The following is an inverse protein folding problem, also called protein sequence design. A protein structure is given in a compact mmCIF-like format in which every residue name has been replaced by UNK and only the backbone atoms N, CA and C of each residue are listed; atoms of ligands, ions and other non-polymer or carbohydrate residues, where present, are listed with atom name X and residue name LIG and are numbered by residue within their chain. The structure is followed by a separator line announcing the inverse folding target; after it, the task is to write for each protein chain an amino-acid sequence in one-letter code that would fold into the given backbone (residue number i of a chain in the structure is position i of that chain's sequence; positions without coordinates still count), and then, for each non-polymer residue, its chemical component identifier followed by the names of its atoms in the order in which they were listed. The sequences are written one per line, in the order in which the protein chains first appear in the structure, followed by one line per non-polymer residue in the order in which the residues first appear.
data_IF_281568104254
#
_entry.id   IF_281568104254
#
_cell.length_a   1.000
_cell.length_b   1.000
_cell.length_c   1.000
_cell.angle_alpha   90.00
_cell.angle_beta   90.00
_cell.angle_gamma   90.00
#
_symmetry.space_group_name_H-M   'P 1'
#
loop_
_entity.id
_entity.type
_entity.pdbx_description
1 polymer ?
#
# COMPACT_ATOMS: atom_id res chain seq x y z
N UNK A 1 -6.48 -11.91 -56.10
CA UNK A 1 -6.37 -12.17 -54.72
C UNK A 1 -6.65 -11.90 -53.83
N UNK A 2 -8.01 -12.37 -52.92
CA UNK A 2 -8.70 -11.74 -51.88
C UNK A 2 -8.10 -11.91 -50.71
N UNK A 3 -7.23 -10.86 -49.57
CA UNK A 3 -6.54 -11.89 -48.77
C UNK A 3 -8.36 -11.27 -47.81
N UNK A 4 -8.26 -12.22 -47.09
CA UNK A 4 -9.05 -11.98 -45.86
C UNK A 4 -8.60 -11.79 -45.01
N UNK A 5 -8.69 -11.16 -43.76
CA UNK A 5 -8.20 -11.24 -42.68
C UNK A 5 -9.72 -11.06 -41.86
N UNK A 6 -8.99 -12.40 -40.89
CA UNK A 6 -9.87 -12.67 -39.83
C UNK A 6 -9.62 -11.56 -38.78
N UNK A 7 -10.63 -11.35 -38.31
CA UNK A 7 -10.46 -10.00 -36.80
C UNK A 7 -10.82 -11.63 -35.29
N UNK A 8 -9.56 -11.52 -34.69
CA UNK A 8 -9.50 -12.11 -33.63
C UNK A 8 -9.42 -11.03 -32.70
N UNK A 9 -10.94 -10.88 -31.87
CA UNK A 9 -10.76 -10.54 -30.66
C UNK A 9 -10.54 -11.44 -29.64
N UNK A 10 -9.44 -11.08 -29.24
CA UNK A 10 -8.23 -11.76 -27.83
C UNK A 10 -8.37 -10.14 -26.87
N UNK A 11 -9.20 -9.65 -26.23
CA UNK A 11 -8.52 -8.77 -25.09
C UNK A 11 -7.45 -9.12 -24.18
N UNK A 12 -6.52 -8.94 -24.43
CA UNK A 12 -5.68 -8.96 -24.04
C UNK A 12 -5.12 -7.40 -22.71
N UNK A 13 -5.76 -7.95 -21.65
CA UNK A 13 -5.86 -6.93 -20.56
C UNK A 13 -4.06 -6.69 -20.40
N UNK A 14 -3.50 -5.70 -20.81
CA UNK A 14 -2.00 -5.45 -20.73
C UNK A 14 -1.41 -5.59 -19.10
N UNK A 15 -0.49 -6.50 -19.08
CA UNK A 15 0.11 -6.51 -17.97
C UNK A 15 0.47 -5.07 -17.01
N UNK A 16 0.39 -4.98 -16.37
CA UNK A 16 0.07 -3.82 -15.21
C UNK A 16 1.41 -3.65 -14.85
N UNK A 17 2.43 -2.90 -15.84
CA UNK A 17 3.74 -2.69 -14.83
C UNK A 17 3.81 -2.05 -14.07
N UNK A 18 4.89 -2.18 -12.94
CA UNK A 18 4.51 -1.84 -11.91
C UNK A 18 6.09 -1.47 -11.41
N UNK A 19 6.80 -0.39 -11.40
CA UNK A 19 8.29 -0.06 -10.71
C UNK A 19 8.48 0.16 -9.69
N UNK A 20 9.46 -0.40 -9.31
CA UNK A 20 9.70 -0.63 -7.78
C UNK A 20 10.96 0.12 -8.14
N UNK A 21 11.28 1.38 -7.69
CA UNK A 21 12.63 2.18 -7.48
C UNK A 21 13.47 2.32 -5.88
N UNK A 22 14.28 1.32 -5.91
CA UNK A 22 15.07 1.04 -4.65
C UNK A 22 16.04 1.52 -5.00
N UNK A 23 16.51 2.69 -4.65
CA UNK A 23 17.77 3.07 -4.38
C UNK A 23 18.79 2.97 -3.76
N UNK A 24 19.89 2.26 -3.83
CA UNK A 24 21.01 1.59 -2.83
C UNK A 24 21.44 2.59 -1.73
N UNK A 25 20.84 3.69 -1.56
CA UNK A 25 21.65 4.71 -0.89
C UNK A 25 20.45 5.11 0.37
N UNK A 26 19.10 4.96 0.50
CA UNK A 26 18.92 5.44 1.51
C UNK A 26 16.93 5.38 1.53
N UNK A 27 16.48 4.77 1.07
CA UNK A 27 14.87 4.92 0.25
C UNK A 27 13.64 4.09 1.29
N UNK A 28 12.72 4.31 1.94
CA UNK A 28 11.71 4.18 1.84
C UNK A 28 10.44 4.47 0.80
N UNK A 29 10.74 5.13 -0.58
CA UNK A 29 9.67 5.62 -1.15
C UNK A 29 9.20 4.36 -1.99
N UNK A 30 8.18 4.27 -1.86
CA UNK A 30 7.59 3.07 -3.31
C UNK A 30 6.85 3.82 -3.95
N UNK A 31 7.59 3.71 -5.27
CA UNK A 31 6.42 4.49 -6.51
C UNK A 31 5.81 2.97 -6.97
N UNK A 32 4.31 3.66 -7.41
CA UNK A 32 3.79 2.37 -8.04
C UNK A 32 2.94 3.10 -9.88
N UNK A 33 3.64 2.63 -10.69
CA UNK A 33 2.70 3.56 -11.95
C UNK A 33 2.12 2.43 -12.50
N UNK A 34 0.51 3.50 -13.12
CA UNK A 34 -0.63 2.52 -13.36
C UNK A 34 -1.22 3.20 -14.87
N UNK A 35 -1.28 3.30 -15.56
CA UNK A 35 -1.33 4.53 -16.66
C UNK A 35 -3.63 4.70 -16.83
N UNK A 36 -3.44 5.96 -15.96
CA UNK A 36 -3.28 7.22 -15.65
C UNK A 36 -2.94 7.55 -14.26
N UNK A 37 -2.47 6.90 -13.72
CA UNK A 37 -2.19 7.02 -12.33
C UNK A 37 -0.42 6.65 -12.10
N UNK A 38 -0.23 7.33 -11.07
CA UNK A 38 0.63 7.17 -10.17
C UNK A 38 0.48 7.28 -8.59
N UNK A 39 0.99 6.48 -7.95
CA UNK A 39 0.89 6.62 -6.34
C UNK A 39 1.68 6.23 -5.98
N UNK A 40 2.45 7.22 -4.85
CA UNK A 40 4.06 6.81 -4.35
C UNK A 40 3.43 7.19 -2.55
N UNK A 41 3.93 6.26 -1.87
CA UNK A 41 4.15 6.20 -0.11
C UNK A 41 5.72 6.40 -0.17
N UNK A 42 5.91 7.17 0.82
CA UNK A 42 6.63 7.88 1.50
C UNK A 42 7.27 7.83 3.14
N UNK A 43 8.34 7.54 3.75
CA UNK A 43 7.91 8.17 4.89
C UNK A 43 8.47 9.76 5.30
N UNK A 44 7.96 10.15 6.46
CA UNK A 44 8.33 11.85 6.76
C UNK A 44 9.40 12.03 6.33
N UNK A 45 10.62 11.14 6.68
CA UNK A 45 12.18 11.25 6.88
C UNK A 45 12.75 11.25 5.16
N UNK A 46 12.10 11.16 4.01
CA UNK A 46 12.21 10.55 3.06
C UNK A 46 12.01 12.11 2.42
N UNK A 47 11.62 12.87 2.96
CA UNK A 47 11.42 14.34 1.74
C UNK A 47 12.58 14.88 1.20
N UNK A 48 13.68 14.83 1.45
CA UNK A 48 14.88 15.30 1.16
C UNK A 48 14.87 14.72 -0.20
N UNK A 49 15.14 13.49 -0.33
CA UNK A 49 14.72 12.16 -1.27
C UNK A 49 13.47 12.68 -2.42
N UNK A 50 12.42 12.48 -2.01
CA UNK A 50 11.42 12.96 -2.97
C UNK A 50 11.61 13.64 -3.92
N UNK A 51 12.14 15.46 -3.37
CA UNK A 51 12.52 16.65 -3.95
C UNK A 51 13.43 16.19 -4.80
N UNK A 52 14.11 15.12 -5.37
CA UNK A 52 15.02 14.54 -6.08
C UNK A 52 14.39 13.92 -7.36
N UNK A 53 13.27 13.67 -7.28
CA UNK A 53 12.61 13.23 -8.35
C UNK A 53 11.65 14.07 -9.11
N UNK A 54 11.70 13.68 -10.43
CA UNK A 54 10.73 14.73 -11.28
C UNK A 54 8.89 14.55 -10.89
N UNK A 55 8.64 13.64 -10.41
CA UNK A 55 7.28 13.09 -9.86
C UNK A 55 6.93 14.24 -8.71
N UNK A 56 7.53 14.67 -8.35
CA UNK A 56 8.02 15.30 -6.57
C UNK A 56 7.26 17.49 -6.79
N UNK A 57 7.06 17.50 -8.52
CA UNK A 57 6.67 18.66 -8.93
C UNK A 57 5.11 18.35 -9.27
N UNK A 58 4.57 17.19 -9.58
CA UNK A 58 3.00 16.87 -9.96
C UNK A 58 2.42 17.90 -8.67
N UNK A 59 1.11 18.18 -9.59
CA UNK A 59 0.05 18.71 -8.64
C UNK A 59 -0.22 17.10 -8.54
N UNK A 60 -0.68 16.89 -7.13
CA UNK A 60 -1.50 16.19 -6.64
C UNK A 60 -2.61 15.67 -5.29
N UNK A 61 -3.10 14.77 -4.74
CA UNK A 61 -3.94 14.69 -3.67
C UNK A 61 -3.15 13.50 -2.64
N UNK A 62 -2.97 13.96 -1.58
CA UNK A 62 -2.15 13.08 -0.67
C UNK A 62 -2.93 13.21 0.56
N UNK A 63 -2.33 11.54 1.17
CA UNK A 63 -3.09 11.47 2.66
C UNK A 63 -1.59 11.65 3.49
N UNK A 64 -1.44 12.33 4.52
CA UNK A 64 -0.68 12.35 5.97
C UNK A 64 -1.44 11.35 6.68
N UNK A 65 -0.10 10.59 7.26
CA UNK A 65 -0.45 9.29 7.98
C UNK A 65 0.22 9.33 9.16
N UNK A 66 -0.28 8.96 10.28
CA UNK A 66 0.51 8.86 11.95
C UNK A 66 -0.39 8.05 13.09
N UNK A 67 -0.15 7.45 13.70
CA UNK A 67 -1.07 6.76 13.97
C UNK A 67 -2.46 6.37 13.86
N UNK A 68 -3.77 7.01 14.50
CA UNK A 68 -4.43 6.33 14.16
C UNK A 68 -5.69 7.91 13.11
N UNK A 69 -4.06 8.80 13.18
CA UNK A 69 -4.89 10.07 12.83
C UNK A 69 -4.53 10.09 10.90
N UNK A 70 -5.31 10.44 10.21
CA UNK A 70 -5.79 10.86 8.85
C UNK A 70 -5.64 12.39 8.71
N UNK A 71 -5.17 12.77 7.37
CA UNK A 71 -4.85 14.48 6.83
C UNK A 71 -5.06 13.95 5.43
N UNK A 72 -6.12 14.68 4.70
CA UNK A 72 -6.47 14.61 3.47
C UNK A 72 -6.30 16.15 2.83
N UNK A 73 -5.29 16.11 1.66
CA UNK A 73 -5.06 17.29 0.89
C UNK A 73 -4.84 17.25 -0.26
N UNK A 74 -4.44 18.42 -0.87
CA UNK A 74 -4.33 18.63 -2.12
C UNK A 74 -2.77 19.66 -2.37
N UNK A 75 -2.53 19.78 -3.46
CA UNK A 75 -1.39 20.37 -4.16
C UNK A 75 -1.73 20.73 -5.30
N UNK A 76 -2.49 21.80 -5.94
CA UNK A 76 -2.58 22.73 -6.54
C UNK A 76 -2.23 24.35 -6.65
N UNK A 77 -1.68 24.39 -7.65
CA UNK A 77 -0.58 26.19 -7.75
C UNK A 77 1.06 25.90 -7.22
N UNK A 78 1.13 24.95 -7.10
CA UNK A 78 2.50 24.54 -5.83
C UNK A 78 2.44 23.15 -6.04
N UNK A 79 3.97 22.67 -5.71
CA UNK A 79 4.48 21.56 -5.94
C UNK A 79 3.94 19.89 -4.69
N UNK A 80 4.06 18.57 -4.69
CA UNK A 80 3.67 18.59 -3.69
C UNK A 80 5.03 18.05 -2.82
N UNK A 81 5.80 18.45 -3.33
CA UNK A 81 7.48 18.57 -2.17
C UNK A 81 7.51 19.87 -1.60
N UNK A 82 7.29 21.07 -2.36
CA UNK A 82 6.75 22.16 -1.51
C UNK A 82 5.32 22.14 -0.53
N UNK A 83 4.70 21.12 -1.00
CA UNK A 83 3.59 20.95 0.13
C UNK A 83 3.15 20.37 1.30
N UNK A 84 4.03 19.70 0.95
CA UNK A 84 4.95 18.70 2.07
C UNK A 84 5.83 19.05 3.14
N UNK A 85 6.55 20.21 2.55
CA UNK A 85 7.35 20.78 3.26
C UNK A 85 6.87 21.40 4.23
N UNK A 86 6.08 22.62 3.84
CA UNK A 86 5.21 23.84 4.56
C UNK A 86 4.25 22.58 5.84
N UNK A 87 3.65 21.32 6.03
CA UNK A 87 2.84 20.50 6.21
C UNK A 87 4.18 20.11 7.58
N UNK A 88 5.13 19.51 6.98
CA UNK A 88 5.52 19.25 8.17
C UNK A 88 7.10 19.97 9.00
N UNK A 89 6.52 21.55 8.67
CA UNK A 89 7.90 22.31 9.48
C UNK A 89 6.70 22.86 10.61
N UNK A 90 4.77 22.22 10.41
CA UNK A 90 3.97 22.56 11.64
C UNK A 90 3.60 22.05 12.56
N UNK A 91 3.81 22.49 13.55
CA UNK A 91 4.02 21.53 15.31
C UNK A 91 2.11 20.50 14.82
N UNK A 92 1.32 21.33 15.30
CA UNK A 92 0.55 20.38 14.63
C UNK A 92 0.39 19.31 13.92
N UNK A 93 1.11 19.33 13.23
CA UNK A 93 1.73 17.89 11.96
C UNK A 93 2.73 17.08 12.70
N UNK A 94 2.91 17.36 13.92
CA UNK A 94 4.25 16.35 14.22
C UNK A 94 3.98 14.85 14.04
N UNK A 95 2.84 14.28 14.32
CA UNK A 95 2.20 13.07 14.45
C UNK A 95 2.86 12.58 12.84
N UNK A 96 2.78 12.86 12.16
CA UNK A 96 2.65 12.33 10.52
C UNK A 96 3.97 11.58 10.30
N UNK A 97 3.84 10.33 10.26
CA UNK A 97 4.63 9.43 10.08
C UNK A 97 5.15 9.45 8.45
N UNK A 98 3.95 9.23 7.91
CA UNK A 98 4.27 8.84 6.24
C UNK A 98 3.30 9.43 5.32
N UNK A 99 3.52 9.37 4.09
CA UNK A 99 2.42 10.17 3.45
C UNK A 99 2.40 9.14 2.15
N UNK A 100 1.34 9.58 1.62
CA UNK A 100 0.80 8.21 0.48
C UNK A 100 -0.08 9.50 -0.59
N UNK A 101 0.55 9.77 -1.44
CA UNK A 101 -0.48 10.48 -2.59
C UNK A 101 -0.26 9.93 -4.11
N UNK A 102 -1.21 10.58 -4.40
CA UNK A 102 -1.46 10.11 -6.22
C UNK A 102 -1.26 11.22 -7.12
N UNK A 103 -0.91 10.92 -8.18
CA UNK A 103 -1.01 12.07 -9.23
C UNK A 103 -0.99 11.14 -10.63
N UNK A 104 -1.48 12.30 -11.60
CA UNK A 104 -1.46 11.60 -13.15
C UNK A 104 -0.40 11.49 -13.71
N UNK A 105 0.14 9.97 -14.04
CA UNK A 105 1.71 9.54 -14.97
C UNK A 105 1.90 10.90 -15.22
N UNK A 106 1.40 11.56 -16.61
CA UNK A 106 1.53 12.58 -17.29
C UNK A 106 1.46 13.93 -16.38
N UNK A 107 1.78 14.04 -15.14
CA UNK A 107 1.80 15.27 -14.24
C UNK A 107 0.88 16.27 -14.99
N UNK A 108 -0.42 15.76 -15.54
CA UNK A 108 -1.42 17.50 -15.61
C UNK A 108 -2.57 17.23 -14.90
N UNK A 109 -2.67 17.28 -14.03
CA UNK A 109 -4.12 17.92 -13.21
C UNK A 109 -4.68 19.20 -13.06
N UNK A 110 -5.39 19.77 -13.28
CA UNK A 110 -5.75 21.02 -12.89
C UNK A 110 -6.08 20.85 -11.68
N UNK A 111 -6.47 22.79 -10.91
CA UNK A 111 -6.86 22.72 -9.33
C UNK A 111 -8.49 22.15 -9.65
N UNK A 112 -9.35 22.12 -10.60
CA UNK A 112 -10.39 21.54 -10.48
C UNK A 112 -10.62 19.93 -10.40
N UNK A 113 -9.58 19.10 -11.16
CA UNK A 113 -8.87 17.55 -10.66
C UNK A 113 -8.60 17.62 -9.42
N UNK A 114 -8.35 18.08 -8.86
CA UNK A 114 -7.29 18.19 -7.50
C UNK A 114 -8.30 18.00 -6.19
N UNK A 115 -9.39 19.31 -6.61
CA UNK A 115 -10.57 19.78 -5.84
C UNK A 115 -11.71 18.44 -5.90
N UNK A 116 -11.60 18.31 -7.08
CA UNK A 116 -12.83 17.24 -7.01
C UNK A 116 -12.28 15.74 -6.50
N UNK A 117 -10.73 15.88 -7.09
CA UNK A 117 -10.56 14.11 -6.02
C UNK A 117 -9.79 14.41 -4.32
N UNK A 118 -9.35 15.43 -3.46
CA UNK A 118 -9.53 15.61 -2.57
C UNK A 118 -10.75 15.27 -2.15
N UNK A 119 -11.78 16.46 -2.39
CA UNK A 119 -12.87 15.97 -1.65
C UNK A 119 -14.24 15.00 -1.81
N UNK A 120 -13.62 14.28 -2.70
CA UNK A 120 -14.00 12.51 -3.14
C UNK A 120 -13.48 11.48 -2.23
N UNK A 121 -12.39 11.99 -2.09
CA UNK A 121 -11.39 10.90 -0.94
C UNK A 121 -11.48 11.25 0.53
N UNK A 122 -11.63 12.66 0.86
CA UNK A 122 -12.68 13.27 2.32
C UNK A 122 -14.22 12.62 2.93
N UNK A 123 -14.49 12.48 1.30
CA UNK A 123 -16.00 11.82 1.67
C UNK A 123 -16.08 10.18 1.56
N UNK A 124 -14.92 9.43 1.20
CA UNK A 124 -14.70 8.45 1.37
C UNK A 124 -14.33 8.08 3.01
N UNK A 125 -12.63 8.68 3.34
CA UNK A 125 -12.63 9.20 4.68
C UNK A 125 -13.96 8.67 5.93
N UNK A 126 -14.62 9.82 5.85
CA UNK A 126 -16.28 9.89 6.24
C UNK A 126 -16.90 8.70 6.58
N UNK A 127 -17.17 8.03 5.36
CA UNK A 127 -18.13 7.16 5.13
C UNK A 127 -17.66 6.07 5.61
N UNK A 128 -16.12 5.90 5.12
CA UNK A 128 -15.90 4.30 5.06
C UNK A 128 -14.64 3.85 5.99
N UNK A 129 -14.22 4.88 6.78
CA UNK A 129 -12.92 5.07 7.90
C UNK A 129 -13.01 5.02 9.15
N UNK A 130 -12.18 4.15 9.97
CA UNK A 130 -12.20 4.17 11.40
C UNK A 130 -11.31 4.89 12.17
N UNK A 131 -10.47 5.43 11.29
CA UNK A 131 -9.29 6.48 11.53
C UNK A 131 -9.60 7.84 11.65
N UNK A 132 -9.14 8.77 12.71
CA UNK A 132 -9.66 10.36 13.00
C UNK A 132 -9.40 11.41 11.94
N UNK A 133 -10.08 11.58 11.19
CA UNK A 133 -9.98 12.18 9.77
C UNK A 133 -9.89 14.06 10.65
N UNK A 134 -8.54 14.13 10.24
CA UNK A 134 -8.39 15.80 11.31
C UNK A 134 -8.68 17.08 9.96
N UNK A 135 -9.49 16.67 8.77
CA UNK A 135 -9.65 17.91 7.93
C UNK A 135 -10.48 18.59 8.78
N UNK A 136 -9.94 19.86 9.08
CA UNK A 136 -11.20 20.95 8.96
C UNK A 136 -12.17 21.39 8.11
N UNK A 137 -11.83 21.36 7.22
CA UNK A 137 -12.43 21.40 5.72
C UNK A 137 -13.32 20.31 4.90
N UNK A 138 -14.50 19.92 4.41
CA UNK A 138 -14.97 19.15 3.04
C UNK A 138 -14.03 19.13 1.71
N UNK A 139 -13.25 19.84 1.56
CA UNK A 139 -12.54 20.30 0.36
C UNK A 139 -12.60 21.50 0.20
N UNK A 140 -11.99 21.74 -0.92
CA UNK A 140 -12.25 22.87 -2.03
C UNK A 140 -13.59 22.56 -2.97
N UNK A 141 -13.74 23.58 -3.60
CA UNK A 141 -14.75 23.61 -4.57
C UNK A 141 -14.39 24.10 -5.97
N UNK A 142 -14.47 23.53 -7.05
CA UNK A 142 -14.31 24.00 -8.32
C UNK A 142 -15.13 23.70 -9.66
N UNK A 143 -15.50 24.32 -10.39
CA UNK A 143 -15.93 23.90 -11.75
C UNK A 143 -15.45 22.88 -11.94
N UNK A 144 -15.77 21.49 -12.63
CA UNK A 144 -15.53 20.29 -13.44
C UNK A 144 -16.65 20.09 -14.16
N UNK A 145 -16.44 19.97 -15.84
CA UNK A 145 -17.20 19.46 -16.56
C UNK A 145 -17.13 17.55 -16.53
N UNK A 146 -18.04 17.53 -17.61
CA UNK A 146 -18.87 15.88 -17.36
C UNK A 146 -17.21 15.12 -17.72
N UNK A 147 -16.27 15.45 -18.74
CA UNK A 147 -14.84 14.81 -19.25
C UNK A 147 -14.11 14.65 -18.58
N UNK A 148 -13.89 15.94 -18.05
CA UNK A 148 -12.99 15.79 -17.10
C UNK A 148 -13.14 15.19 -15.85
N UNK A 149 -14.50 14.97 -14.88
CA UNK A 149 -14.73 14.37 -13.84
C UNK A 149 -14.72 12.88 -14.41
N UNK A 150 -14.96 12.42 -15.65
CA UNK A 150 -14.95 11.10 -16.14
C UNK A 150 -13.44 10.79 -15.85
N UNK A 151 -12.67 11.80 -16.63
CA UNK A 151 -11.07 11.38 -16.27
C UNK A 151 -10.66 11.27 -14.98
N UNK A 152 -11.21 12.13 -13.93
CA UNK A 152 -10.82 12.02 -12.74
C UNK A 152 -11.11 10.47 -11.82
N UNK A 153 -12.73 10.70 -12.20
CA UNK A 153 -13.13 9.37 -11.52
C UNK A 153 -12.11 7.69 -12.34
N UNK A 154 -12.09 7.56 -13.83
CA UNK A 154 -11.19 6.68 -13.83
C UNK A 154 -9.83 6.77 -13.44
N UNK A 155 -9.12 8.01 -12.64
CA UNK A 155 -7.84 8.34 -12.33
C UNK A 155 -7.95 7.53 -10.59
N UNK A 156 -9.05 8.15 -10.04
CA UNK A 156 -9.02 7.62 -8.64
C UNK A 156 -9.26 5.93 -8.55
N UNK A 157 -10.04 5.31 -9.54
CA UNK A 157 -10.54 4.30 -9.55
C UNK A 157 -8.93 3.41 -9.83
N UNK A 158 -8.65 3.84 -10.50
CA UNK A 158 -6.96 3.00 -10.91
C UNK A 158 -5.89 2.89 -9.74
N UNK A 159 -6.32 4.45 -8.94
CA UNK A 159 -5.58 4.60 -7.46
C UNK A 159 -6.05 3.28 -7.19
N UNK A 160 -7.41 3.43 -6.20
CA UNK A 160 -7.71 2.08 -5.36
C UNK A 160 -7.55 0.65 -5.89
N UNK A 161 -7.46 0.56 -7.41
CA UNK A 161 -6.99 -0.89 -7.54
C UNK A 161 -5.14 -1.13 -7.40
N UNK A 162 -4.70 -0.17 -7.19
CA UNK A 162 -2.67 0.02 -6.69
C UNK A 162 -2.88 -0.32 -5.38
N UNK A 163 -3.91 0.45 -4.78
CA UNK A 163 -3.73 0.71 -3.77
C UNK A 163 -4.40 -1.05 -3.30
N UNK A 164 -5.29 -1.63 -3.41
CA UNK A 164 -5.56 -2.84 -3.51
C UNK A 164 -4.88 -3.58 -3.61
N UNK A 165 -4.55 -4.13 -4.55
CA UNK A 165 -3.87 -5.00 -5.43
C UNK A 165 -2.40 -5.54 -4.98
N UNK A 166 -1.74 -3.90 -5.30
CA UNK A 166 -0.47 -4.15 -4.98
C UNK A 166 0.10 -3.36 -3.81
N UNK A 167 -0.25 -2.50 -3.47
CA UNK A 167 0.33 -1.36 -1.55
C UNK A 167 -0.58 -1.87 -0.57
N UNK A 168 -1.50 -2.96 -0.65
CA UNK A 168 -2.05 -3.05 0.44
C UNK A 168 -2.07 -2.73 1.78
N UNK A 169 -2.23 -1.39 1.50
CA UNK A 169 -2.19 -0.04 2.42
C UNK A 169 -3.45 -0.01 3.18
N UNK A 170 -3.61 -0.45 4.01
CA UNK A 170 -5.31 0.15 4.68
C UNK A 170 -5.45 1.50 5.00
N UNK A 171 -5.95 2.08 3.78
CA UNK A 171 -6.21 3.25 4.03
C UNK A 171 -7.28 4.06 4.52
N UNK A 172 -8.14 3.05 4.87
CA UNK A 172 -9.68 3.65 5.43
C UNK A 172 -9.53 2.67 6.61
N UNK A 173 -9.03 1.89 7.07
CA UNK A 173 -8.94 1.21 8.35
C UNK A 173 -10.60 0.21 8.15
N UNK A 174 -11.00 0.34 7.15
CA UNK A 174 -12.42 -0.78 7.34
C UNK A 174 -12.47 -1.98 8.09
N UNK A 175 -12.91 -2.34 9.04
CA UNK A 175 -14.10 -3.52 9.36
C UNK A 175 -14.21 -4.01 8.35
N UNK A 176 -14.74 -5.16 7.62
CA UNK A 176 -15.92 -5.24 7.44
C UNK A 176 -16.23 -6.41 8.70
N UNK A 177 -17.64 -5.45 8.83
CA UNK A 177 -18.57 -5.74 10.80
C UNK A 177 -17.60 -6.94 10.99
N UNK A 178 -17.29 -6.71 12.37
CA UNK A 178 -17.59 -7.57 13.37
C UNK A 178 -17.83 -6.85 14.58
N UNK A 179 -18.96 -6.70 14.63
CA UNK A 179 -19.68 -6.21 16.36
C UNK A 179 -18.81 -8.00 16.99
N UNK A 180 -17.76 -7.19 17.83
CA UNK A 180 -17.61 -7.89 19.25
C UNK A 180 -17.16 -7.46 20.33
N UNK A 181 -17.16 -7.82 21.74
CA UNK A 181 -16.84 -6.50 22.45
C UNK A 181 -15.15 -6.96 23.09
N UNK A 182 -14.66 -6.19 23.05
CA UNK A 182 -13.41 -6.18 23.98
C UNK A 182 -13.54 -6.88 25.28
N UNK A 183 -13.26 -8.38 25.39
CA UNK A 183 -13.05 -8.75 26.61
C UNK A 183 -11.53 -9.29 26.85
N UNK A 184 -11.44 -8.49 27.66
CA UNK A 184 -9.71 -9.15 28.00
C UNK A 184 -9.80 -10.90 28.34
N UNK A 185 -9.03 -11.94 28.02
CA UNK A 185 -9.12 -12.73 28.73
C UNK A 185 -8.14 -13.68 27.73
N UNK A 186 -7.23 -13.97 28.51
CA UNK A 186 -5.95 -14.87 28.18
C UNK A 186 -6.57 -16.02 27.57
N UNK A 187 -6.40 -16.90 26.71
CA UNK A 187 -6.08 -17.87 25.96
C UNK A 187 -5.05 -18.18 24.77
N UNK A 188 -4.64 -18.78 24.97
CA UNK A 188 -3.70 -20.05 24.20
C UNK A 188 -4.09 -20.39 23.01
N UNK A 189 -5.05 -19.63 21.83
CA UNK A 189 -5.23 -19.70 20.97
C UNK A 189 -4.11 -20.00 19.60
N UNK A 190 -4.32 -21.26 19.30
CA UNK A 190 -3.67 -21.63 18.08
C UNK A 190 -3.73 -21.28 16.45
N UNK A 191 -2.92 -20.47 16.55
CA UNK A 191 -3.48 -19.71 15.11
C UNK A 191 -2.55 -21.11 13.95
N UNK A 192 -3.43 -21.29 12.79
CA UNK A 192 -3.20 -22.27 11.79
C UNK A 192 -3.20 -21.92 10.35
N UNK A 193 -2.67 -22.34 8.96
CA UNK A 193 -2.84 -22.21 8.09
C UNK A 193 -2.83 -23.74 7.02
N UNK A 194 -3.28 -23.93 6.52
CA UNK A 194 -2.96 -25.38 5.64
C UNK A 194 -3.40 -24.99 4.55
N UNK A 195 -2.38 -25.61 3.83
CA UNK A 195 -2.37 -25.17 2.24
C UNK A 195 -1.72 -26.14 1.60
N UNK A 196 -1.82 -25.96 0.27
CA UNK A 196 -1.76 -27.92 -0.87
C UNK A 196 -1.25 -28.85 -0.27
N UNK A 197 -1.85 -29.33 1.14
CA UNK A 197 -1.55 -30.72 1.91
C UNK A 197 -0.66 -30.11 2.87
N UNK A 198 -0.04 -29.03 3.17
CA UNK A 198 0.56 -28.62 4.10
C UNK A 198 -0.02 -28.13 5.76
N UNK A 199 0.21 -28.13 6.56
CA UNK A 199 -0.39 -27.06 7.48
C UNK A 199 0.62 -26.94 8.72
N UNK A 200 0.88 -25.74 8.48
CA UNK A 200 1.57 -25.01 10.04
C UNK A 200 0.87 -24.16 11.00
N UNK A 201 1.21 -24.44 12.14
CA UNK A 201 0.64 -23.87 13.46
C UNK A 201 1.58 -23.06 14.25
N UNK A 202 1.36 -21.80 14.86
CA UNK A 202 2.26 -21.11 15.96
C UNK A 202 0.92 -20.72 17.22
N UNK A 203 1.57 -20.36 18.18
CA UNK A 203 0.68 -19.94 19.35
C UNK A 203 0.59 -18.40 19.42
N UNK A 204 1.17 -18.03 18.01
CA UNK A 204 1.28 -16.43 18.28
C UNK A 204 1.24 -16.00 16.20
N UNK A 205 0.18 -14.97 16.17
CA UNK A 205 0.02 -14.64 14.83
C UNK A 205 0.89 -14.15 14.21
N UNK A 206 2.20 -13.57 14.78
CA UNK A 206 3.31 -13.44 14.22
C UNK A 206 3.97 -14.63 13.97
N UNK A 207 4.37 -15.46 14.64
CA UNK A 207 4.77 -16.77 14.61
C UNK A 207 4.61 -17.39 13.39
N UNK A 208 2.97 -17.38 13.30
CA UNK A 208 2.47 -17.95 12.45
C UNK A 208 2.68 -17.39 11.14
N UNK A 209 3.24 -16.11 10.50
CA UNK A 209 3.20 -15.76 9.74
C UNK A 209 4.84 -15.92 9.18
N UNK A 210 5.90 -16.32 10.22
CA UNK A 210 7.09 -16.62 9.72
C UNK A 210 7.56 -18.04 9.41
N UNK A 211 6.82 -19.26 10.16
CA UNK A 211 6.97 -20.21 9.94
C UNK A 211 5.81 -20.63 8.28
N UNK A 212 5.08 -19.58 8.49
CA UNK A 212 4.67 -19.94 6.91
C UNK A 212 5.55 -19.77 5.63
N UNK A 213 5.91 -18.64 5.67
CA UNK A 213 7.17 -18.24 5.08
C UNK A 213 7.95 -18.96 5.11
N UNK A 214 8.66 -19.41 6.18
CA UNK A 214 9.50 -20.62 6.22
C UNK A 214 9.69 -22.11 5.40
N UNK A 215 8.04 -22.15 5.77
CA UNK A 215 7.62 -23.38 4.96
C UNK A 215 7.27 -22.98 3.80
N UNK A 216 6.66 -22.12 2.69
CA UNK A 216 7.24 -21.97 1.81
C UNK A 216 8.96 -21.99 0.94
N UNK A 217 9.17 -21.37 1.60
CA UNK A 217 11.10 -21.10 1.00
C UNK A 217 11.47 -22.32 1.35
N UNK A 218 11.17 -23.38 2.03
CA UNK A 218 11.69 -24.49 2.49
C UNK A 218 11.28 -25.85 1.57
N UNK A 219 10.05 -25.51 1.10
CA UNK A 219 9.22 -26.46 -0.02
C UNK A 219 9.97 -26.62 -1.52
N UNK A 220 10.44 -24.98 -1.51
CA UNK A 220 11.22 -25.08 -2.98
C UNK A 220 10.08 -24.83 -4.46
N UNK A 221 8.90 -25.47 -4.15
CA UNK A 221 7.80 -25.64 -5.07
C UNK A 221 7.53 -24.05 -5.87
N UNK A 222 7.17 -22.83 -4.92
CA UNK A 222 7.25 -21.85 -5.30
C UNK A 222 8.51 -20.75 -5.43
N UNK A 223 9.51 -21.35 -5.98
CA UNK A 223 11.02 -20.48 -5.70
C UNK A 223 10.98 -19.29 -6.22
N UNK A 224 10.44 -19.89 -8.06
CA UNK A 224 10.54 -18.34 -9.04
C UNK A 224 9.51 -17.23 -8.68
N UNK A 225 8.34 -17.34 -8.23
CA UNK A 225 7.91 -16.76 -7.77
C UNK A 225 7.74 -15.85 -6.24
N UNK A 226 8.39 -16.65 -5.50
CA UNK A 226 8.67 -15.74 -3.82
C UNK A 226 10.13 -15.08 -4.12
N UNK A 227 10.81 -15.59 -5.33
CA UNK A 227 12.35 -14.80 -5.39
C UNK A 227 11.55 -13.41 -6.13
N UNK A 228 10.78 -13.08 -6.94
CA UNK A 228 10.00 -11.95 -7.62
C UNK A 228 9.91 -10.83 -6.77
N UNK A 229 9.07 -11.33 -5.39
CA UNK A 229 9.03 -10.85 -4.52
C UNK A 229 9.63 -10.67 -3.28
N UNK A 230 11.01 -10.77 -3.70
CA UNK A 230 12.06 -10.28 -2.35
C UNK A 230 12.49 -9.11 -3.04
N UNK A 231 12.96 -8.07 -2.54
CA UNK A 231 13.37 -7.02 -2.71
C UNK A 231 15.01 -7.10 -1.94
N UNK A 232 15.63 -6.48 -3.08
CA UNK A 232 17.20 -6.56 -2.38
C UNK A 232 17.50 -5.67 -1.16
N UNK A 233 16.49 -5.10 -0.44
CA UNK A 233 16.59 -4.10 0.49
C UNK A 233 16.27 -4.64 1.77
N UNK A 234 16.11 -4.45 2.86
CA UNK A 234 14.91 -4.42 4.24
C UNK A 234 13.62 -4.57 3.48
N UNK A 235 12.99 -5.47 4.58
CA UNK A 235 11.61 -6.01 4.23
C UNK A 235 10.36 -4.67 4.59
N UNK A 236 9.87 -4.27 4.35
CA UNK A 236 8.74 -3.48 4.81
C UNK A 236 7.42 -4.09 4.90
N UNK A 237 6.61 -2.95 5.79
CA UNK A 237 5.23 -2.87 5.77
C UNK A 237 4.17 -3.16 4.21
N UNK A 238 4.64 -2.51 3.40
CA UNK A 238 4.03 -3.20 1.97
C UNK A 238 4.50 -4.17 1.34
N UNK A 239 6.40 -4.48 1.29
CA UNK A 239 7.19 -4.83 0.86
C UNK A 239 7.58 -6.34 2.02
N UNK A 240 6.90 -7.39 2.50
CA UNK A 240 7.49 -8.10 3.21
C UNK A 240 8.33 -9.00 3.02
N UNK A 241 8.89 -9.42 2.44
CA UNK A 241 9.80 -10.03 2.44
C UNK A 241 11.51 -9.22 1.60
N UNK A 242 12.71 -9.09 2.18
CA UNK A 242 13.82 -8.50 1.65
C UNK A 242 15.06 -9.24 2.04
N UNK A 243 16.16 -8.99 1.48
CA UNK A 243 17.44 -9.78 1.81
C UNK A 243 18.00 -9.05 2.90
N UNK A 244 17.84 -7.98 3.57
CA UNK A 244 18.29 -7.15 4.75
C UNK A 244 17.60 -6.75 6.16
N UNK A 245 18.48 -7.09 7.03
CA UNK A 245 17.48 -7.04 8.35
C UNK A 245 16.70 -5.42 8.32
N UNK A 246 15.57 -5.45 9.02
CA UNK A 246 14.75 -4.25 9.32
C UNK A 246 14.98 -3.77 10.78
N UNK A 247 14.89 -2.58 11.04
CA UNK A 247 14.62 -2.66 12.78
C UNK A 247 14.13 -1.25 12.65
N UNK A 248 13.45 -0.97 13.89
CA UNK A 248 12.79 0.05 14.04
C UNK A 248 13.68 0.59 15.42
N UNK A 249 13.90 1.82 15.38
CA UNK A 249 14.88 2.70 16.86
C UNK A 249 15.87 1.57 17.38
N UNK A 250 16.50 0.77 16.46
CA UNK A 250 17.15 -0.13 16.76
C UNK A 250 16.60 -1.83 17.33
N UNK A 251 15.15 -2.05 17.23
CA UNK A 251 14.99 -3.11 17.62
C UNK A 251 14.86 -3.77 16.35
N UNK A 252 14.61 -5.15 16.14
CA UNK A 252 14.10 -5.61 14.73
C UNK A 252 12.63 -6.02 15.11
N UNK A 253 12.16 -5.14 13.69
CA UNK A 253 10.82 -5.02 12.89
C UNK A 253 10.58 -6.40 11.81
N UNK A 254 12.27 -7.03 11.59
CA UNK A 254 11.85 -8.73 10.73
C UNK A 254 12.43 -9.90 11.57
N UNK A 255 12.00 -10.37 10.80
CA UNK A 255 13.01 -12.19 11.16
C UNK A 255 13.33 -12.91 10.01
N UNK A 256 14.21 -13.69 9.96
CA UNK A 256 15.04 -14.25 8.96
C UNK A 256 14.16 -15.54 8.82
N UNK A 257 13.98 -15.86 7.71
CA UNK A 257 12.83 -17.06 7.12
C UNK A 257 13.76 -18.06 6.08
N UNK A 258 15.38 -17.43 5.94
CA UNK A 258 16.28 -18.22 4.89
C UNK A 258 17.51 -17.83 5.21
N UNK A 259 18.48 -18.44 4.56
CA UNK A 259 19.57 -17.37 4.27
C UNK A 259 19.60 -16.35 2.99
N UNK A 260 19.85 -15.30 3.95
CA UNK A 260 19.82 -14.00 3.43
C UNK A 260 18.20 -13.70 2.77
N UNK A 261 17.06 -14.30 4.01
CA UNK A 261 16.09 -13.55 3.35
C UNK A 261 15.21 -13.16 5.13
N UNK A 262 14.99 -12.26 4.57
CA UNK A 262 13.80 -11.13 5.73
C UNK A 262 12.86 -11.37 5.43
N UNK A 263 11.39 -11.82 6.69
CA UNK A 263 10.23 -11.38 6.43
C UNK A 263 9.82 -10.19 7.82
N UNK A 264 9.18 -9.21 6.48
CA UNK A 264 8.60 -8.11 7.85
C UNK A 264 7.47 -8.57 9.00
N UNK A 265 7.78 -8.52 10.09
CA UNK A 265 6.90 -8.55 11.14
C UNK A 265 6.05 -7.82 12.14
N UNK A 266 6.66 -6.41 11.86
CA UNK A 266 5.73 -5.35 12.71
C UNK A 266 4.44 -4.97 12.98
N UNK A 267 3.31 -6.15 12.48
CA UNK A 267 2.17 -5.89 12.33
C UNK A 267 1.08 -6.17 13.41
N UNK A 268 -0.31 -5.64 13.63
CA UNK A 268 -0.95 -5.84 14.34
C UNK A 268 -1.80 -7.47 14.12
N UNK A 269 -2.50 -7.87 14.99
CA UNK A 269 -3.11 -9.39 14.29
C UNK A 269 -4.24 -9.96 13.36
N UNK A 270 -4.78 -8.23 13.20
CA UNK A 270 -5.68 -8.26 12.06
C UNK A 270 -4.48 -8.25 10.69
N UNK A 271 -3.78 -7.36 10.69
CA UNK A 271 -2.85 -7.29 9.56
C UNK A 271 -1.85 -8.65 9.28
N UNK A 272 -1.64 -8.93 10.28
CA UNK A 272 -0.75 -10.39 10.34
C UNK A 272 -1.58 -11.68 9.43
N UNK A 273 -3.03 -11.44 9.75
CA UNK A 273 -4.04 -12.59 9.06
C UNK A 273 -3.83 -12.17 7.82
N UNK A 274 -4.58 -10.37 7.03
CA UNK A 274 -4.57 -10.47 6.23
C UNK A 274 -3.02 -10.73 5.20
N UNK A 275 -2.23 -10.69 6.20
CA UNK A 275 -0.30 -10.51 4.72
C UNK A 275 -0.41 -12.21 4.47
N UNK A 276 -0.86 -13.19 5.48
CA UNK A 276 -0.99 -14.58 5.40
C UNK A 276 -1.85 -14.84 3.82
N UNK A 277 -3.20 -14.31 4.29
CA UNK A 277 -3.61 -14.73 2.96
C UNK A 277 -3.11 -13.80 1.37
N UNK A 278 -2.79 -12.48 1.93
CA UNK A 278 -1.89 -12.51 0.52
C UNK A 278 -0.92 -12.74 -0.05
N UNK A 279 0.06 -12.99 0.97
CA UNK A 279 1.28 -14.21 0.11
C UNK A 279 0.54 -15.27 -0.36
N UNK A 280 0.18 -16.10 0.26
CA UNK A 280 -0.97 -17.53 0.01
C UNK A 280 -1.50 -16.91 -1.80
N UNK A 281 -2.31 -15.87 -1.65
CA UNK A 281 -2.67 -15.72 -2.71
C UNK A 281 -1.76 -15.36 -4.30
N UNK A 282 -0.92 -14.58 -3.71
CA UNK A 282 -0.21 -14.18 -4.57
C UNK A 282 0.99 -15.49 -5.15
N UNK A 283 1.26 -16.45 -4.18
CA UNK A 283 1.77 -17.73 -5.22
C UNK A 283 0.67 -18.59 -5.45
N UNK A 284 -0.67 -18.58 -5.56
CA UNK A 284 -1.90 -18.81 -6.25
C UNK A 284 -1.84 -20.17 -5.38
N UNK A 285 -1.99 -20.53 -3.95
CA UNK A 285 -2.44 -21.78 -3.02
C UNK A 285 -3.63 -21.82 -2.96
N UNK A 286 -4.05 -23.03 -2.45
CA UNK A 286 -5.46 -23.17 -2.10
C UNK A 286 -5.27 -22.99 -0.85
N UNK A 287 -5.81 -22.21 -0.04
CA UNK A 287 -5.38 -22.36 1.76
C UNK A 287 -6.55 -22.37 2.61
N UNK A 288 -6.37 -22.67 3.71
CA UNK A 288 -7.29 -22.07 4.58
C UNK A 288 -6.71 -21.64 5.76
N UNK A 289 -7.32 -20.95 6.71
CA UNK A 289 -7.06 -20.36 7.69
C UNK A 289 -7.70 -20.43 9.32
N UNK A 290 -6.97 -20.75 10.69
CA UNK A 290 -8.01 -20.87 11.48
C UNK A 290 -7.41 -19.71 12.23
N UNK A 291 -8.22 -18.72 12.46
CA UNK A 291 -7.65 -17.82 13.46
C UNK A 291 -8.27 -17.50 14.63
N UNK A 292 -7.34 -17.69 15.57
CA UNK A 292 -8.40 -17.44 17.04
C UNK A 292 -7.94 -16.32 18.18
#
# INVERSE_FOLDING_TARGET
MRSHIILGDGWCQALKQIFIFSDSQKDSISYFEREPAILVSMNRSDLPYLKQQDFSEFPAVYVLIGGNKRYVGQAAGQTISQRLSQHFLKEDKDWVESVLFFARSDGKMSKADTDYLERRLIQDFKEKSEYDLTNSTAGNTSYIDKLQKAKSDQLYDTVFEIIDEIANIDLFGTTEDTNLPSLTTSNSGLFEIEYDGHQVKNSSARGLLIDFVKSIIASGDYADKVEEMIVDDEPTAGVILGRKLSTYNGRPNSAQVADGVWVYTNFSRKDTKRKIEKFASQLGLKYSIKWK
#
